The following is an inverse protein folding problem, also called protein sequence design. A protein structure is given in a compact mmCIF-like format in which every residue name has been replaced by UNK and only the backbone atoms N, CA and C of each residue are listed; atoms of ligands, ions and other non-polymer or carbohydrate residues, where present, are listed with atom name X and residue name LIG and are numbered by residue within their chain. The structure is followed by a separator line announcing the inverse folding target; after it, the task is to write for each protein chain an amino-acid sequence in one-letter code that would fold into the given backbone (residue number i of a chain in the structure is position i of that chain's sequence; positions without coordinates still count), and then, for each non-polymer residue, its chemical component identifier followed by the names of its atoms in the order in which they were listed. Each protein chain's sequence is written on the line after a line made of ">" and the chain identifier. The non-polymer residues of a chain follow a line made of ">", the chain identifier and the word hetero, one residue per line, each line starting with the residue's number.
data_IF_110877770818
#
_entry.id   IF_110877770818
#
_cell.length_a   1.000
_cell.length_b   1.000
_cell.length_c   1.000
_cell.angle_alpha   90.00
_cell.angle_beta   90.00
_cell.angle_gamma   90.00
#
_symmetry.space_group_name_H-M   'P 1'
#
loop_
_entity.id
_entity.type
_entity.pdbx_description
1 polymer ?
#
# COMPACT_ATOMS: atom_id res chain seq x y z
N UNK A 1 -9.90 -9.04 19.56
CA UNK A 1 -10.12 -8.03 18.01
C UNK A 1 -10.61 -7.35 17.91
N UNK A 2 -12.15 -7.50 18.34
CA UNK A 2 -13.21 -6.26 17.31
C UNK A 2 -13.55 -5.14 18.19
N UNK A 3 -12.62 -4.91 19.06
CA UNK A 3 -12.18 -3.61 19.45
C UNK A 3 -11.01 -2.77 19.73
N UNK A 4 -10.84 -3.26 19.07
CA UNK A 4 -9.18 -2.43 19.19
C UNK A 4 -8.96 -1.50 17.61
N UNK A 5 -8.26 -0.66 17.69
CA UNK A 5 -8.65 0.39 16.49
C UNK A 5 -6.82 0.37 15.69
N UNK A 6 -7.37 0.37 14.60
CA UNK A 6 -6.46 -0.01 13.19
C UNK A 6 -6.23 1.72 13.15
N UNK A 7 -4.89 1.75 12.64
CA UNK A 7 -4.29 3.11 11.83
C UNK A 7 -2.70 2.81 11.26
N UNK A 8 -3.22 2.61 10.05
CA UNK A 8 -1.93 2.32 9.54
C UNK A 8 -1.61 3.28 8.15
N UNK A 9 -0.34 3.59 7.65
CA UNK A 9 -0.10 4.29 6.74
C UNK A 9 0.36 3.38 5.28
N UNK A 10 -0.05 3.64 4.15
CA UNK A 10 0.57 3.15 2.99
C UNK A 10 0.66 4.23 1.81
N UNK A 11 1.60 4.37 1.99
CA UNK A 11 2.37 5.45 1.15
C UNK A 11 3.75 5.02 -0.16
N UNK A 12 3.55 5.97 -1.22
CA UNK A 12 4.98 5.92 -2.19
C UNK A 12 6.21 5.92 -1.26
N UNK A 13 6.46 7.24 -0.76
CA UNK A 13 7.65 7.46 -0.31
C UNK A 13 7.26 8.32 1.13
N UNK A 14 8.61 9.11 1.85
CA UNK A 14 8.25 9.55 2.88
C UNK A 14 8.18 10.92 2.25
N UNK A 15 9.60 11.80 2.24
CA UNK A 15 9.23 12.72 1.74
C UNK A 15 10.20 13.26 0.39
N UNK A 16 10.37 12.06 -0.66
CA UNK A 16 10.67 11.80 -1.88
C UNK A 16 9.64 12.19 -2.60
N UNK A 17 9.48 12.57 -3.51
CA UNK A 17 8.92 13.63 -4.60
C UNK A 17 7.95 12.04 -5.41
N UNK A 18 6.85 12.67 -5.84
CA UNK A 18 6.16 11.42 -6.29
C UNK A 18 6.62 10.67 -7.60
N UNK A 19 7.06 10.19 -8.44
CA UNK A 19 7.30 9.83 -9.58
C UNK A 19 6.11 10.08 -10.64
N UNK A 20 5.91 11.02 -11.35
CA UNK A 20 5.37 11.36 -12.55
C UNK A 20 5.29 10.32 -14.01
N UNK A 21 6.24 9.83 -13.96
CA UNK A 21 7.22 9.34 -15.32
C UNK A 21 6.73 7.82 -14.79
N UNK A 22 6.60 6.73 -15.76
CA UNK A 22 6.60 5.48 -15.54
C UNK A 22 5.48 4.80 -15.48
N UNK A 23 4.59 5.49 -14.93
CA UNK A 23 3.38 4.29 -14.49
C UNK A 23 1.55 4.51 -15.85
N UNK A 24 2.11 4.59 -16.76
CA UNK A 24 0.94 5.09 -17.89
C UNK A 24 0.32 5.67 -17.47
N UNK A 25 -0.56 6.60 -17.19
CA UNK A 25 -1.29 7.80 -16.36
C UNK A 25 -1.52 8.08 -15.38
N UNK A 26 -0.76 7.24 -14.58
CA UNK A 26 -0.78 6.92 -12.99
C UNK A 26 0.71 7.19 -12.77
N UNK A 27 0.86 7.68 -11.79
CA UNK A 27 2.16 7.29 -10.49
C UNK A 27 2.89 5.86 -10.67
N UNK A 28 3.83 5.25 -10.39
CA UNK A 28 4.54 3.94 -10.52
C UNK A 28 3.61 3.41 -9.16
N UNK A 29 3.21 4.18 -8.00
CA UNK A 29 3.17 3.35 -6.78
C UNK A 29 1.09 3.32 -7.05
N UNK A 30 0.40 4.35 -7.78
CA UNK A 30 -0.55 4.24 -8.66
C UNK A 30 -0.73 3.22 -9.40
N UNK A 31 0.12 3.23 -9.97
CA UNK A 31 -0.11 1.79 -11.55
C UNK A 31 -0.13 0.90 -10.51
N UNK A 32 0.68 0.13 -9.30
CA UNK A 32 1.55 -0.82 -8.98
C UNK A 32 0.15 -0.94 -8.01
N UNK A 33 -0.26 -0.36 -6.70
CA UNK A 33 -1.43 -0.49 -6.27
C UNK A 33 -3.27 -0.57 -6.66
N UNK A 34 -3.69 -0.34 -7.87
CA UNK A 34 -4.62 -0.34 -9.02
C UNK A 34 -3.95 -1.89 -9.79
N UNK A 35 -3.12 -1.89 -9.91
CA UNK A 35 -2.47 -3.88 -10.51
C UNK A 35 -2.79 -4.53 -9.48
N UNK A 36 -2.25 -4.46 -8.15
CA UNK A 36 -2.52 -5.69 -7.33
C UNK A 36 -4.34 -5.73 -6.31
N UNK A 37 -4.81 -4.59 -6.26
CA UNK A 37 -6.28 -4.61 -5.91
C UNK A 37 -7.13 -5.46 -7.11
N UNK A 38 -6.89 -5.15 -8.51
CA UNK A 38 -7.46 -6.19 -9.55
C UNK A 38 -6.50 -7.39 -9.63
N UNK A 39 -5.42 -7.63 -9.76
CA UNK A 39 -4.94 -9.25 -9.98
C UNK A 39 -5.17 -9.96 -8.59
N UNK A 40 -4.79 -9.88 -7.39
CA UNK A 40 -4.75 -10.60 -6.54
C UNK A 40 -5.67 -11.69 -6.06
N UNK A 41 -5.26 -13.04 -6.13
CA UNK A 41 -6.85 -14.30 -6.22
C UNK A 41 -7.57 -14.21 -5.35
N UNK A 42 -7.25 -13.80 -4.13
CA UNK A 42 -7.91 -13.80 -3.23
C UNK A 42 -9.42 -13.10 -2.89
N UNK A 43 -10.27 -13.94 -2.41
CA UNK A 43 -11.77 -12.95 -2.05
C UNK A 43 -11.33 -11.90 -1.27
N UNK A 44 -11.07 -12.01 -0.13
CA UNK A 44 -10.61 -10.91 0.68
C UNK A 44 -8.95 -11.06 1.36
N UNK A 45 -8.03 -9.60 1.14
CA UNK A 45 -6.53 -9.73 1.29
C UNK A 45 -6.40 -8.85 2.25
N UNK A 46 -5.77 -8.37 2.98
CA UNK A 46 -4.97 -7.34 3.35
C UNK A 46 -4.61 -6.44 2.79
N UNK A 47 -4.54 -4.92 3.62
CA UNK A 47 -3.23 -3.92 2.52
C UNK A 47 -2.22 -4.32 2.98
N UNK A 48 -1.85 -4.68 3.79
CA UNK A 48 -0.24 -5.67 4.07
C UNK A 48 0.10 -6.39 3.28
N UNK A 49 -0.93 -7.52 2.60
CA UNK A 49 -0.34 -8.17 1.36
C UNK A 49 -0.63 -7.21 0.29
N UNK A 50 -1.21 -6.54 0.11
CA UNK A 50 -1.37 -5.69 -0.98
C UNK A 50 -0.10 -5.09 -1.60
N UNK A 51 0.37 -4.86 -0.50
CA UNK A 51 1.68 -3.57 -0.41
C UNK A 51 3.24 -4.41 -0.31
N UNK A 52 3.24 -6.06 0.61
CA UNK A 52 4.27 -6.68 0.10
C UNK A 52 4.25 -7.32 -1.38
N UNK A 53 3.17 -8.02 -1.75
CA UNK A 53 2.53 -8.70 -3.09
C UNK A 53 3.08 -7.33 -4.16
N UNK A 54 2.83 -6.56 -4.61
CA UNK A 54 2.64 -5.78 -5.88
C UNK A 54 2.92 -3.99 -5.50
N UNK A 55 3.66 -3.24 -4.45
CA UNK A 55 4.05 -2.45 -4.42
C UNK A 55 5.33 -2.40 -3.90
N UNK A 56 5.46 -2.72 -3.10
CA UNK A 56 7.33 -2.56 -2.13
C UNK A 56 8.38 -2.91 -3.78
N UNK A 57 8.35 -3.91 -4.08
CA UNK A 57 9.57 -3.67 -4.44
C UNK A 57 9.57 -3.17 -6.05
N UNK A 58 8.38 -3.57 -6.82
CA UNK A 58 8.40 -2.86 -7.97
C UNK A 58 8.25 -0.98 -7.59
N UNK A 59 8.22 -0.61 -6.63
CA UNK A 59 8.13 0.93 -6.44
C UNK A 59 9.49 1.43 -6.10
N UNK A 60 10.13 0.39 -5.25
CA UNK A 60 11.29 0.73 -4.42
C UNK A 60 12.50 0.79 -5.90
N UNK A 61 12.56 -0.22 -6.98
CA UNK A 61 13.19 -0.30 -7.96
C UNK A 61 12.90 0.16 -9.20
N UNK A 62 11.20 0.44 -9.49
CA UNK A 62 10.81 1.48 -10.79
C UNK A 62 11.10 2.71 -10.43
N UNK A 63 11.42 3.56 -9.27
CA UNK A 63 11.79 4.97 -8.81
C UNK A 63 12.50 4.91 -7.98
N UNK A 64 12.92 6.43 -7.18
CA UNK A 64 13.59 6.56 -6.14
C UNK A 64 12.92 6.76 -5.12
N UNK A 65 11.71 6.06 -4.90
CA UNK A 65 10.62 6.49 -4.06
C UNK A 65 11.28 5.12 -2.81
N UNK A 66 10.73 5.59 -1.31
CA UNK A 66 11.17 4.44 -0.82
C UNK A 66 9.64 3.62 -0.22
N UNK A 67 8.39 3.00 -0.75
CA UNK A 67 7.58 2.88 -0.20
C UNK A 67 7.19 2.38 1.22
N UNK A 68 6.14 3.07 1.69
CA UNK A 68 6.33 2.48 3.03
C UNK A 68 4.54 1.95 3.34
N UNK A 69 4.78 1.03 4.26
CA UNK A 69 3.51 0.07 5.15
C UNK A 69 3.64 0.11 6.57
N UNK A 70 3.25 0.85 7.43
CA UNK A 70 3.69 0.99 8.79
C UNK A 70 2.30 1.57 9.77
N UNK A 71 2.02 1.38 11.29
CA UNK A 71 1.57 2.28 11.93
C UNK A 71 1.97 3.86 11.73
N UNK A 72 1.22 4.36 11.99
CA UNK A 72 0.87 6.18 12.00
C UNK A 72 1.21 6.76 13.67
N UNK A 73 2.30 7.01 14.10
CA UNK A 73 3.21 6.99 14.96
C UNK A 73 2.11 8.29 15.91
N UNK A 74 2.28 7.54 17.12
CA UNK A 74 1.09 8.53 18.00
C UNK A 74 -0.38 8.77 17.72
N UNK A 75 -0.56 7.87 16.89
CA UNK A 75 -1.93 7.75 16.53
C UNK A 75 -2.90 7.14 17.24
N UNK A 76 -2.46 5.83 17.71
CA UNK A 76 -3.54 4.99 18.92
C UNK A 76 -3.54 4.11 17.95
N UNK A 77 -2.49 3.26 17.48
CA UNK A 77 -3.01 1.85 16.72
C UNK A 77 -2.43 0.71 17.95
N UNK A 78 -3.65 0.10 17.98
CA UNK A 78 -3.54 -1.15 18.67
C UNK A 78 -3.14 -2.34 17.66
N UNK A 79 -3.64 -2.86 17.03
CA UNK A 79 -3.93 -4.42 16.29
C UNK A 79 -4.66 -3.89 14.95
N UNK A 80 -4.39 -4.64 14.06
CA UNK A 80 -5.69 -5.33 12.62
C UNK A 80 -4.52 -4.73 11.61
N UNK A 81 -5.22 -4.87 10.75
CA UNK A 81 -5.27 -4.38 9.10
C UNK A 81 -6.31 -3.57 8.56
N UNK A 82 -6.57 -2.98 7.06
CA UNK A 82 -7.59 -2.81 6.68
C UNK A 82 -7.57 -4.26 5.93
N UNK A 83 -8.83 -4.72 5.28
CA UNK A 83 -8.91 -5.94 4.08
C UNK A 83 -10.10 -5.51 3.47
N UNK A 84 -9.68 -5.65 2.04
CA UNK A 84 -10.26 -5.67 0.94
C UNK A 84 -11.01 -7.24 0.64
N UNK A 85 -12.45 -6.27 -0.09
CA UNK A 85 -13.39 -7.59 0.00
C UNK A 85 -13.91 -7.22 -1.45
N UNK A 86 -13.47 -8.44 -2.27
CA UNK A 86 -14.40 -8.44 -4.02
C UNK A 86 -15.78 -8.15 -4.04
N UNK A 87 -15.71 -7.98 -4.68
CA UNK A 87 -17.89 -8.04 -4.71
C UNK A 87 -18.18 -9.09 -6.07
#
# INVERSE_FOLDING_TARGET
>A
MLNKRSRLLLASGGNEPVSDSGGIGHSIFAKHFLKGLRNISQSAFTAEELFKKYIKEPVQFGSDQTPQFQPIHKSGHEAGDFVFQKR
#
